data_IF_958164592533
#
_entry.id   IF_958164592533
#
_cell.length_a   1.000
_cell.length_b   1.000
_cell.length_c   1.000
_cell.angle_alpha   90.00
_cell.angle_beta   90.00
_cell.angle_gamma   90.00
#
_symmetry.space_group_name_H-M   'P 1'
#
loop_
_entity.id
_entity.type
_entity.pdbx_description
1 polymer ?
#
# COMPACT_ATOMS: atom_id res chain seq x y z
N UNK A 1 3.23 23.63 14.55
CA UNK A 1 2.27 22.50 13.63
C UNK A 1 2.73 21.81 12.42
N UNK A 2 3.30 20.86 13.02
CA UNK A 2 4.01 19.72 12.11
C UNK A 2 3.02 19.27 11.16
N UNK A 3 2.66 19.18 9.99
CA UNK A 3 2.26 18.65 8.92
C UNK A 3 3.07 17.12 9.08
N UNK A 4 3.01 16.31 9.20
CA UNK A 4 4.09 15.30 8.92
C UNK A 4 3.15 14.28 7.24
N UNK A 5 3.64 14.99 6.26
CA UNK A 5 3.68 14.17 4.83
C UNK A 5 3.96 12.77 5.34
N UNK A 6 2.87 12.19 5.51
CA UNK A 6 3.08 10.49 5.39
C UNK A 6 2.68 9.90 3.73
N UNK A 7 3.94 9.79 3.01
CA UNK A 7 3.96 9.24 1.66
C UNK A 7 3.34 7.59 1.92
N UNK A 8 3.05 6.97 2.99
CA UNK A 8 2.09 5.78 3.02
C UNK A 8 1.17 5.88 4.79
N UNK A 9 -0.19 5.47 3.87
CA UNK A 9 -1.15 5.51 4.89
C UNK A 9 -1.19 3.66 5.57
N UNK A 10 -0.90 4.34 6.81
CA UNK A 10 -1.28 2.92 7.77
C UNK A 10 -3.11 2.52 7.69
N UNK A 11 -3.29 1.40 7.43
CA UNK A 11 -4.39 1.15 6.97
C UNK A 11 -5.18 -0.17 8.36
N UNK A 12 -6.16 0.07 9.30
CA UNK A 12 -6.56 -0.58 10.41
C UNK A 12 -6.87 -2.08 9.53
N UNK A 13 -6.41 -3.21 10.38
CA UNK A 13 -6.55 -4.41 9.63
C UNK A 13 -8.42 -4.88 10.02
N UNK A 14 -9.06 -4.35 11.10
CA UNK A 14 -10.27 -4.45 11.58
C UNK A 14 -11.52 -3.84 11.16
N UNK A 15 -11.04 -2.77 10.52
CA UNK A 15 -11.78 -1.52 10.45
C UNK A 15 -12.33 -1.25 8.95
N UNK A 16 -13.40 -1.63 8.12
CA UNK A 16 -13.63 -1.06 6.99
C UNK A 16 -12.74 -0.22 5.91
N UNK A 17 -12.05 -0.48 4.77
CA UNK A 17 -10.90 0.24 3.78
C UNK A 17 -12.00 1.84 3.68
N UNK A 18 -11.16 2.92 3.63
CA UNK A 18 -11.60 3.85 3.25
C UNK A 18 -12.14 3.91 2.02
N UNK A 19 -13.05 4.98 1.71
CA UNK A 19 -14.42 4.93 0.47
C UNK A 19 -13.16 5.14 -0.77
N UNK A 20 -12.51 6.03 -0.40
CA UNK A 20 -11.54 6.67 -1.52
C UNK A 20 -10.76 5.62 -2.25
N UNK A 21 -10.50 4.52 -1.87
CA UNK A 21 -9.26 3.45 -1.75
C UNK A 21 -10.54 2.38 -2.67
N UNK A 22 -11.59 2.49 -3.04
CA UNK A 22 -12.27 1.54 -3.56
C UNK A 22 -11.65 1.25 -5.17
N UNK A 23 -11.79 0.29 -5.81
CA UNK A 23 -11.10 -0.04 -7.31
C UNK A 23 -9.37 -0.19 -7.37
N UNK A 24 -8.88 -0.29 -6.05
CA UNK A 24 -7.42 -0.16 -5.70
C UNK A 24 -6.96 -2.03 -6.02
N UNK A 25 -5.81 -2.25 -6.26
CA UNK A 25 -5.07 -3.48 -6.51
C UNK A 25 -4.42 -3.29 -5.29
N UNK A 26 -4.51 -4.52 -4.78
CA UNK A 26 -3.59 -5.33 -3.69
C UNK A 26 -2.53 -6.26 -4.29
N UNK A 27 -1.27 -5.93 -3.70
CA UNK A 27 -0.08 -6.63 -3.84
C UNK A 27 0.24 -7.60 -2.66
N UNK A 28 -0.01 -8.76 -2.33
CA UNK A 28 0.53 -9.48 -1.22
C UNK A 28 1.81 -10.84 -1.56
N UNK A 29 2.79 -10.31 -0.56
CA UNK A 29 4.35 -10.91 -0.70
C UNK A 29 5.01 -10.96 0.49
N UNK A 30 5.84 -11.45 0.62
CA UNK A 30 6.84 -11.19 1.54
C UNK A 30 7.71 -9.94 1.89
N UNK A 31 7.51 -9.42 0.33
CA UNK A 31 8.35 -8.13 0.28
C UNK A 31 9.69 -8.10 0.30
N UNK A 32 10.70 -8.38 1.51
CA UNK A 32 11.74 -8.51 2.48
C UNK A 32 12.96 -8.10 1.14
N UNK A 33 12.91 -7.98 -0.03
CA UNK A 33 14.03 -7.59 -1.27
C UNK A 33 13.66 -7.23 -2.11
N UNK A 34 12.11 -6.57 -2.39
CA UNK A 34 12.15 -6.01 -3.43
C UNK A 34 12.75 -6.14 -5.19
N UNK A 35 12.96 -7.46 -5.14
CA UNK A 35 13.91 -8.27 -6.28
C UNK A 35 13.17 -7.82 -7.45
N UNK A 36 13.86 -8.37 -8.81
CA UNK A 36 13.60 -7.58 -10.37
C UNK A 36 12.19 -8.20 -10.75
N UNK A 37 11.68 -9.14 -10.10
CA UNK A 37 10.17 -10.03 -10.41
C UNK A 37 9.50 -9.45 -9.95
N UNK A 38 9.65 -8.60 -8.90
CA UNK A 38 8.15 -7.68 -8.67
C UNK A 38 7.81 -6.46 -8.80
N UNK A 39 8.68 -5.88 -9.84
CA UNK A 39 8.65 -4.77 -10.66
C UNK A 39 7.98 -4.67 -12.20
N UNK A 40 7.53 -6.36 -12.37
CA UNK A 40 7.06 -6.92 -13.23
C UNK A 40 5.07 -6.54 -13.08
N UNK A 41 4.82 -6.26 -11.83
CA UNK A 41 3.32 -6.16 -11.33
C UNK A 41 2.56 -4.90 -10.67
N UNK A 42 4.04 -3.98 -11.33
CA UNK A 42 3.87 -2.39 -11.31
C UNK A 42 3.57 -2.20 -12.55
N UNK A 43 3.36 -2.57 -13.40
CA UNK A 43 2.91 -2.02 -15.10
C UNK A 43 1.99 -2.20 -15.70
#
# INVERSE_FOLDING_TARGET
MTETSQSCARISATSPLPTHLRGGVVAIGNFDGVHRGHQAVLE
#
